data_IF_888613025352
#
_entry.id   IF_888613025352
#
_cell.length_a   1.000
_cell.length_b   1.000
_cell.length_c   1.000
_cell.angle_alpha   90.00
_cell.angle_beta   90.00
_cell.angle_gamma   90.00
#
_symmetry.space_group_name_H-M   'P 1'
#
loop_
_entity.id
_entity.type
_entity.pdbx_description
1 polymer ?
#
# COMPACT_ATOMS: atom_id res chain seq x y z
N UNK A 1 17.52 -8.23 -9.63
CA UNK A 1 16.43 -7.85 -9.89
C UNK A 1 15.71 -9.25 -9.21
N UNK A 2 14.85 -9.59 -9.07
CA UNK A 2 14.16 -10.82 -8.42
C UNK A 2 13.76 -12.01 -9.21
N UNK A 3 13.99 -12.66 -9.96
CA UNK A 3 14.10 -13.70 -11.11
C UNK A 3 14.84 -15.05 -10.62
N UNK A 4 13.63 -15.91 -10.27
CA UNK A 4 14.14 -17.56 -10.72
C UNK A 4 15.10 -17.85 -11.51
N UNK A 5 16.31 -18.51 -11.01
CA UNK A 5 17.04 -18.68 -12.53
C UNK A 5 16.64 -20.00 -12.98
N UNK A 6 16.13 -20.75 -12.17
CA UNK A 6 15.69 -21.89 -12.97
C UNK A 6 14.49 -22.23 -13.51
N UNK A 7 13.56 -21.02 -13.33
CA UNK A 7 12.14 -21.09 -14.25
C UNK A 7 12.20 -19.40 -14.91
N UNK A 8 12.22 -18.21 -14.45
CA UNK A 8 12.20 -17.48 -14.81
C UNK A 8 11.22 -16.44 -14.38
N UNK A 9 10.39 -17.31 -13.02
CA UNK A 9 9.31 -16.31 -12.36
C UNK A 9 10.05 -15.43 -11.76
N UNK A 10 8.84 -14.39 -11.61
CA UNK A 10 9.25 -12.71 -11.02
C UNK A 10 8.66 -13.29 -9.67
N UNK A 11 9.72 -13.09 -8.58
CA UNK A 11 9.71 -13.65 -7.14
C UNK A 11 8.94 -11.54 -6.71
N UNK A 12 8.61 -11.68 -5.53
CA UNK A 12 8.10 -10.73 -4.68
C UNK A 12 9.10 -10.02 -4.36
N UNK A 13 8.98 -8.72 -4.03
CA UNK A 13 10.29 -7.47 -4.04
C UNK A 13 9.17 -6.69 -3.13
N UNK A 14 10.44 -6.47 -1.87
CA UNK A 14 9.37 -5.09 -1.44
C UNK A 14 9.45 -3.67 -2.66
N UNK A 15 9.16 -2.62 -1.96
CA UNK A 15 8.54 -1.61 -2.76
C UNK A 15 10.30 -0.75 -2.95
N UNK A 16 10.60 -0.68 -1.72
CA UNK A 16 11.64 0.20 -1.44
C UNK A 16 12.88 -0.94 -1.80
N UNK A 17 13.62 -2.02 -2.07
CA UNK A 17 14.04 -2.70 -2.85
C UNK A 17 13.97 -2.84 -4.54
N UNK A 18 13.04 -2.43 -4.80
CA UNK A 18 12.33 -2.15 -6.23
C UNK A 18 12.90 -0.33 -6.63
N UNK A 19 12.77 0.26 -5.55
CA UNK A 19 13.15 1.74 -5.67
C UNK A 19 14.81 2.14 -5.94
N UNK A 20 15.48 1.25 -5.23
CA UNK A 20 17.05 1.35 -4.80
C UNK A 20 17.52 0.93 -5.79
N UNK A 21 16.98 -0.78 -6.36
CA UNK A 21 17.79 -0.71 -7.66
C UNK A 21 17.30 -0.30 -8.92
N UNK A 22 16.16 0.56 -9.21
CA UNK A 22 16.19 1.23 -10.81
C UNK A 22 16.26 2.82 -10.93
N UNK A 23 16.68 3.44 -9.44
CA UNK A 23 16.73 5.54 -9.12
C UNK A 23 18.26 4.90 -8.57
N UNK A 24 18.77 6.19 -9.36
CA UNK A 24 20.03 6.32 -8.49
C UNK A 24 20.42 7.09 -7.30
N UNK A 25 21.28 6.45 -6.47
CA UNK A 25 21.26 6.93 -4.82
C UNK A 25 21.27 8.11 -4.81
N UNK A 26 20.18 9.06 -3.87
CA UNK A 26 19.90 9.95 -3.02
C UNK A 26 19.26 10.64 -4.46
N UNK A 27 18.86 10.17 -5.92
CA UNK A 27 17.62 10.88 -6.54
C UNK A 27 16.25 10.76 -5.89
N UNK A 28 16.25 9.91 -5.56
CA UNK A 28 14.63 9.22 -4.50
C UNK A 28 14.16 10.62 -4.30
N UNK A 29 13.20 11.28 -4.51
CA UNK A 29 12.08 12.03 -3.23
C UNK A 29 10.98 11.66 -3.34
N UNK A 30 10.05 11.16 -2.55
CA UNK A 30 9.17 10.50 -1.68
C UNK A 30 8.15 11.61 -2.15
N UNK A 31 6.88 11.89 -2.91
CA UNK A 31 6.04 12.76 -3.49
C UNK A 31 4.66 13.04 -2.14
N UNK A 32 4.40 11.87 -1.30
CA UNK A 32 3.34 11.40 -1.04
C UNK A 32 3.41 10.75 0.60
N UNK A 33 4.83 10.50 1.18
CA UNK A 33 4.83 9.60 2.26
C UNK A 33 3.73 10.47 3.48
N UNK A 34 3.45 11.53 3.55
CA UNK A 34 2.45 12.28 4.27
C UNK A 34 0.89 11.67 3.98
N UNK A 35 0.18 11.40 2.46
CA UNK A 35 -0.83 11.20 2.03
C UNK A 35 -1.28 9.84 2.26
N UNK A 36 -0.87 9.76 4.12
CA UNK A 36 -1.82 8.64 4.21
C UNK A 36 -3.21 9.16 4.75
N UNK A 37 -4.22 9.51 4.01
CA UNK A 37 -6.01 9.53 4.55
C UNK A 37 -6.43 8.07 5.78
N UNK A 38 -5.49 7.90 6.84
CA UNK A 38 -6.01 6.70 7.47
C UNK A 38 -7.26 5.96 6.94
N UNK A 39 -7.31 4.92 6.23
CA UNK A 39 -8.66 4.22 6.17
C UNK A 39 -9.41 3.96 7.49
N UNK A 40 -8.74 4.03 8.14
CA UNK A 40 -9.73 4.08 9.58
C UNK A 40 -10.48 5.68 9.89
N UNK A 41 -10.14 6.43 9.36
CA UNK A 41 -10.97 7.79 9.66
C UNK A 41 -11.97 7.94 8.99
N UNK A 42 -11.57 7.48 7.39
CA UNK A 42 -12.84 6.87 6.46
C UNK A 42 -14.30 6.01 7.36
N UNK A 43 -13.45 5.08 7.72
CA UNK A 43 -14.64 3.84 8.50
C UNK A 43 -15.19 4.99 9.33
N UNK A 44 -14.38 5.59 10.27
CA UNK A 44 -14.90 6.45 11.69
C UNK A 44 -16.18 7.63 11.32
N UNK A 45 -15.78 8.02 10.31
CA UNK A 45 -16.89 9.44 9.35
C UNK A 45 -18.05 8.33 9.14
N UNK A 46 -18.09 6.98 8.17
CA UNK A 46 -19.33 6.95 7.49
C UNK A 46 -20.26 6.18 9.37
N UNK A 47 -19.01 5.31 10.12
CA UNK A 47 -20.13 5.05 11.28
C UNK A 47 -20.22 5.77 11.91
N UNK A 48 -20.06 6.78 12.02
CA UNK A 48 -20.36 8.03 13.06
C UNK A 48 -21.73 9.06 12.41
N UNK A 49 -21.72 9.00 10.85
CA UNK A 49 -22.61 9.89 9.80
C UNK A 49 -24.11 8.28 10.20
N UNK A 50 -23.83 7.23 9.89
CA UNK A 50 -24.81 5.93 9.66
C UNK A 50 -25.17 5.60 11.02
N UNK A 51 -24.21 5.30 11.98
CA UNK A 51 -24.47 4.79 13.42
C UNK A 51 -24.60 3.21 13.07
N UNK A 52 -24.13 3.00 11.71
CA UNK A 52 -23.69 1.22 11.53
C UNK A 52 -22.33 1.33 11.95
N UNK A 53 -22.25 0.07 12.78
CA UNK A 53 -20.40 0.07 12.81
C UNK A 53 -20.17 -1.59 11.20
N UNK A 54 -20.96 -1.58 10.02
CA UNK A 54 -20.92 -2.49 9.32
C UNK A 54 -21.91 -1.94 8.19
N UNK A 55 -21.56 -2.61 7.13
CA UNK A 55 -22.46 -1.76 5.66
C UNK A 55 -23.39 -3.03 5.13
N UNK A 56 -23.06 -4.18 6.17
CA UNK A 56 -23.80 -5.37 5.89
C UNK A 56 -24.77 -5.63 7.09
N UNK A 57 -26.40 -5.90 6.83
CA UNK A 57 -27.03 -6.48 7.98
C UNK A 57 -27.04 -7.91 7.54
N UNK A 58 -27.07 -9.05 8.63
CA UNK A 58 -27.68 -10.21 8.55
C UNK A 58 -28.39 -10.70 9.33
N UNK A 59 -29.33 -11.29 9.23
CA UNK A 59 -30.74 -12.12 10.50
C UNK A 59 -30.44 -13.53 10.12
#
# INVERSE_FOLDING_TARGET
MNICEQCGYHLKMSSSDRIELLIDPGTWDPMDEDMEEPYKDRIDSYQRKTGLTEVVQTA
#
